data_IF_891152356112
#
_entry.id   IF_891152356112
#
_cell.length_a   1.000
_cell.length_b   1.000
_cell.length_c   1.000
_cell.angle_alpha   90.00
_cell.angle_beta   90.00
_cell.angle_gamma   90.00
#
_symmetry.space_group_name_H-M   'P 1'
#
loop_
_entity.id
_entity.type
_entity.pdbx_description
1 polymer ?
#
# COMPACT_ATOMS: atom_id res chain seq x y z
N UNK A 1 12.69 8.20 12.52
CA UNK A 1 11.88 7.42 12.68
C UNK A 1 11.84 6.71 13.12
N UNK A 2 10.80 6.05 14.49
CA UNK A 2 11.16 4.94 15.03
C UNK A 2 10.51 3.64 14.74
N UNK A 3 10.89 2.32 14.61
CA UNK A 3 10.08 1.10 14.37
C UNK A 3 8.61 1.27 14.62
N UNK A 4 8.28 1.59 15.73
CA UNK A 4 7.11 1.87 16.03
C UNK A 4 6.23 3.11 15.16
N UNK A 5 6.58 3.52 14.28
CA UNK A 5 6.12 4.72 14.17
C UNK A 5 5.82 4.18 12.62
N UNK A 6 6.63 3.34 11.98
CA UNK A 6 6.31 2.73 10.64
C UNK A 6 5.32 1.81 10.46
N UNK A 7 4.94 0.81 11.92
CA UNK A 7 3.67 -0.27 12.36
C UNK A 7 2.45 0.64 12.58
N UNK A 8 2.51 1.79 13.09
CA UNK A 8 1.15 2.29 13.26
C UNK A 8 0.83 3.20 12.10
N UNK A 9 1.98 3.55 11.03
CA UNK A 9 2.07 3.89 9.77
C UNK A 9 0.96 2.77 8.87
N UNK A 10 1.62 1.91 8.80
CA UNK A 10 1.22 0.61 8.26
C UNK A 10 -0.93 0.18 8.42
N UNK A 11 -0.50 0.11 10.02
CA UNK A 11 -1.80 -0.11 10.25
C UNK A 11 -2.99 1.05 10.15
N UNK A 12 -2.62 1.95 10.10
CA UNK A 12 -3.59 3.30 9.43
C UNK A 12 -3.77 3.33 8.06
N UNK A 13 -2.77 3.52 6.99
CA UNK A 13 -2.98 2.69 6.17
C UNK A 13 -3.72 1.70 5.75
N UNK A 14 -3.74 0.09 6.26
CA UNK A 14 -4.74 -0.34 5.98
C UNK A 14 -6.19 0.05 6.59
N UNK A 15 -6.25 0.50 7.45
CA UNK A 15 -7.36 0.86 8.21
C UNK A 15 -8.31 2.00 7.11
N UNK A 16 -7.47 2.48 6.62
CA UNK A 16 -7.87 3.67 5.24
C UNK A 16 -8.07 3.16 4.27
N UNK A 17 -7.67 2.06 3.91
CA UNK A 17 -7.87 1.42 2.53
C UNK A 17 -8.77 0.54 3.09
N UNK A 18 -9.23 -0.47 3.92
CA UNK A 18 -10.39 -1.23 4.11
C UNK A 18 -11.79 -0.98 3.85
N UNK A 19 -11.98 0.83 4.09
CA UNK A 19 -12.88 1.25 3.93
C UNK A 19 -12.59 2.34 2.13
N UNK A 20 -11.49 2.46 2.03
CA UNK A 20 -11.56 3.17 0.64
C UNK A 20 -12.21 2.95 -0.32
N UNK A 21 -12.40 3.50 -1.25
CA UNK A 21 -12.96 3.60 -2.33
C UNK A 21 -11.67 2.52 -3.37
N UNK A 22 -12.24 2.38 -4.55
CA UNK A 22 -11.16 2.56 -5.81
C UNK A 22 -9.96 3.31 -6.19
N UNK A 23 -10.53 4.54 -6.48
CA UNK A 23 -9.56 5.80 -6.95
C UNK A 23 -8.67 6.07 -5.20
N UNK A 24 -9.04 5.97 -4.40
CA UNK A 24 -8.42 6.14 -3.05
C UNK A 24 -7.44 4.97 -2.19
N UNK A 25 -7.40 3.88 -2.76
CA UNK A 25 -6.74 3.00 -3.07
C UNK A 25 -5.40 2.88 -4.20
N UNK A 26 -5.66 3.30 -4.94
CA UNK A 26 -4.92 3.61 -6.06
C UNK A 26 -4.02 4.61 -5.43
N UNK A 27 -4.34 6.13 -5.09
CA UNK A 27 -3.68 7.01 -4.42
C UNK A 27 -2.66 6.53 -3.68
N UNK A 28 -3.35 5.67 -2.63
CA UNK A 28 -2.76 4.74 -1.50
C UNK A 28 -1.19 4.14 -1.47
N UNK A 29 -1.48 3.21 -2.83
CA UNK A 29 -0.87 2.01 -3.49
C UNK A 29 0.20 2.92 -3.04
N UNK A 30 1.11 3.86 -3.96
CA UNK A 30 2.60 4.01 -3.45
C UNK A 30 3.28 4.59 -2.26
N UNK A 31 2.50 4.87 -1.15
CA UNK A 31 2.49 4.92 0.10
C UNK A 31 2.52 3.88 0.88
N UNK A 32 1.96 2.86 0.51
CA UNK A 32 1.69 1.15 1.26
C UNK A 32 3.16 1.48 0.83
N UNK A 33 3.73 0.55 -0.52
CA UNK A 33 4.56 0.18 -1.02
C UNK A 33 6.14 0.31 -0.42
N UNK A 34 6.21 2.55 0.20
CA UNK A 34 6.84 2.52 0.46
C UNK A 34 7.47 2.55 1.71
N UNK A 35 5.77 2.43 2.48
CA UNK A 35 5.97 1.69 4.26
C UNK A 35 6.87 0.24 3.82
N UNK A 36 6.00 -0.50 3.02
CA UNK A 36 6.67 -1.92 3.02
C UNK A 36 8.18 -1.73 2.79
N UNK A 37 8.76 -1.03 2.00
CA UNK A 37 10.14 -0.93 1.45
C UNK A 37 10.55 -0.22 2.42
N UNK A 38 10.23 0.41 3.02
CA UNK A 38 11.09 1.12 4.37
C UNK A 38 11.26 -0.29 5.30
N UNK A 39 10.44 -0.71 6.10
CA UNK A 39 10.09 -2.19 6.82
C UNK A 39 11.31 -2.86 6.67
N UNK A 40 11.19 -3.23 5.31
CA UNK A 40 12.37 -3.89 4.54
C UNK A 40 13.90 -3.66 4.66
N UNK A 41 14.01 -2.07 4.29
CA UNK A 41 15.34 -1.60 4.59
C UNK A 41 15.51 -1.93 6.49
N UNK A 42 15.14 -1.47 6.91
CA UNK A 42 14.70 -1.36 8.59
C UNK A 42 14.82 -3.05 9.00
N UNK A 43 14.86 -4.00 7.95
CA UNK A 43 15.01 -5.58 8.53
C UNK A 43 13.96 -5.49 9.40
N UNK A 44 12.90 -4.80 9.64
CA UNK A 44 11.35 -5.24 10.25
C UNK A 44 10.42 -6.24 9.53
N UNK A 45 10.08 -6.99 10.14
CA UNK A 45 8.75 -7.90 9.52
C UNK A 45 7.90 -7.26 9.26
N UNK A 46 7.76 -7.37 7.62
CA UNK A 46 6.31 -6.77 7.08
C UNK A 46 5.14 -7.89 7.57
N UNK A 47 3.95 -7.65 8.25
CA UNK A 47 3.12 -8.60 8.18
C UNK A 47 2.03 -8.84 7.06
N UNK A 48 1.86 -10.07 6.74
CA UNK A 48 1.41 -10.96 5.62
C UNK A 48 0.28 -9.85 4.70
N UNK A 49 -1.14 -9.17 5.90
CA UNK A 49 -1.92 -8.61 5.55
C UNK A 49 -1.22 -7.82 4.53
N UNK A 50 -0.48 -6.76 5.42
CA UNK A 50 -0.11 -5.55 4.20
C UNK A 50 0.55 -6.30 2.70
N UNK A 51 1.58 -7.00 2.99
CA UNK A 51 2.10 -7.67 1.77
C UNK A 51 0.32 -7.96 0.49
N UNK A 52 -0.46 -8.37 1.54
CA UNK A 52 -2.00 -9.12 0.34
C UNK A 52 -2.41 -7.87 -0.14
N UNK A 53 -2.54 -6.74 0.77
CA UNK A 53 -2.87 -6.00 0.55
C UNK A 53 -2.05 -4.48 -0.68
N UNK A 54 -0.58 -4.40 -0.53
CA UNK A 54 0.37 -4.27 -1.36
C UNK A 54 -0.22 -4.80 -3.01
N UNK A 55 -0.04 -6.31 -2.76
CA UNK A 55 -0.21 -7.22 -4.32
C UNK A 55 -1.83 -6.86 -4.89
N UNK A 56 -3.27 -6.92 -4.16
CA UNK A 56 -4.45 -6.37 -4.85
C UNK A 56 -4.21 -4.64 -5.57
N UNK A 57 -3.64 -4.03 -4.42
CA UNK A 57 -3.49 -2.49 -5.09
C UNK A 57 -2.59 -2.16 -6.28
N UNK A 58 -1.51 -3.18 -6.48
CA UNK A 58 -0.62 -3.25 -7.76
C UNK A 58 -1.17 -3.29 -8.95
N UNK A 59 -2.07 -4.57 -8.44
CA UNK A 59 -2.99 -5.17 -9.56
C UNK A 59 -4.39 -3.88 -10.15
N UNK A 60 -5.21 -3.59 -8.92
CA UNK A 60 -5.62 -2.77 -9.45
C UNK A 60 -4.94 -1.08 -10.37
N UNK A 61 -3.43 -0.84 -9.52
CA UNK A 61 -3.35 -0.15 -10.25
C UNK A 61 -2.50 0.20 -11.76
N UNK A 62 -2.59 -1.15 -11.96
CA UNK A 62 -2.16 -1.82 -12.94
C UNK A 62 -3.33 -1.89 -14.26
N UNK A 63 -4.39 -2.17 -13.77
CA UNK A 63 -5.74 -2.16 -14.66
C UNK A 63 -6.23 -0.83 -14.62
N UNK A 64 -5.93 0.00 -13.80
CA UNK A 64 -6.56 1.46 -13.90
C UNK A 64 -5.43 2.18 -15.02
N UNK A 65 -4.40 2.16 -14.71
CA UNK A 65 -3.30 2.90 -15.57
C UNK A 65 -3.89 2.28 -17.64
N UNK A 66 -4.00 1.06 -17.67
CA UNK A 66 -4.32 0.71 -19.18
C UNK A 66 -5.74 1.05 -19.58
N UNK A 67 -6.66 1.65 -17.99
CA UNK A 67 -7.91 2.17 -18.49
C UNK A 67 -8.22 3.75 -19.32
N UNK A 68 -6.71 4.38 -18.76
CA UNK A 68 -6.38 5.91 -18.70
C UNK A 68 -5.65 5.86 -20.47
N UNK A 69 -5.38 4.68 -21.04
CA UNK A 69 -4.76 4.90 -22.32
C UNK A 69 -6.18 5.26 -23.59
N UNK A 70 -5.91 6.73 -23.87
CA UNK A 70 -6.43 7.06 -25.19
C UNK A 70 -6.09 6.46 -25.99
N UNK A 71 -6.79 5.41 -26.65
CA UNK A 71 -6.86 5.32 -28.33
C UNK A 71 -6.68 6.64 -29.26
#
# INVERSE_FOLDING_TARGET
MSAKSLYSEAEHLEQKLQNACFETRLALQPSVTKVIDRMRQEGMHVPSRLRHLDAALCEDAIEAQFDNMPV
#
